data_IF_584552843310
#
_entry.id   IF_584552843310
#
_cell.length_a   1.000
_cell.length_b   1.000
_cell.length_c   1.000
_cell.angle_alpha   90.00
_cell.angle_beta   90.00
_cell.angle_gamma   90.00
#
_symmetry.space_group_name_H-M   'P 1'
#
loop_
_entity.id
_entity.type
_entity.pdbx_description
1 polymer ?
#
# COMPACT_ATOMS: atom_id res chain seq x y z
N UNK A 1 -4.96 -37.65 -8.01
CA UNK A 1 -5.21 -36.46 -8.47
C UNK A 1 -4.66 -35.57 -7.15
N UNK A 2 -3.94 -33.69 -7.66
CA UNK A 2 -3.19 -33.38 -6.72
C UNK A 2 -4.47 -32.41 -6.16
N UNK A 3 -4.43 -32.46 -5.01
CA UNK A 3 -5.29 -31.45 -4.74
C UNK A 3 -4.67 -30.52 -3.54
N UNK A 4 -4.52 -29.11 -4.48
CA UNK A 4 -3.58 -28.09 -4.03
C UNK A 4 -4.45 -27.49 -2.84
N UNK A 5 -4.22 -28.06 -1.94
CA UNK A 5 -4.95 -27.12 -0.69
C UNK A 5 -3.93 -25.62 -0.28
N UNK A 6 -4.80 -24.50 -0.69
CA UNK A 6 -3.93 -23.19 -0.49
C UNK A 6 -3.80 -22.75 0.78
N UNK A 7 -3.28 -22.98 1.71
CA UNK A 7 -2.96 -22.45 3.30
C UNK A 7 -2.77 -21.44 3.40
N UNK A 8 -1.99 -20.89 2.52
CA UNK A 8 -1.37 -19.23 2.68
C UNK A 8 -2.00 -18.42 3.36
N UNK A 9 -2.33 -18.32 4.75
CA UNK A 9 -2.70 -16.89 5.51
C UNK A 9 -1.74 -15.64 5.74
N UNK A 10 -1.62 -14.61 4.75
CA UNK A 10 -0.39 -13.49 4.61
C UNK A 10 -1.34 -12.45 5.69
N UNK A 11 -1.06 -12.02 6.62
CA UNK A 11 -1.19 -10.96 7.97
C UNK A 11 -0.10 -9.80 8.02
N UNK A 12 -0.61 -9.05 7.42
CA UNK A 12 -0.13 -7.15 7.08
C UNK A 12 -0.69 -6.73 8.70
N UNK A 13 0.69 -5.47 8.90
CA UNK A 13 0.56 -5.12 10.26
C UNK A 13 0.37 -3.27 9.66
N UNK A 14 -0.63 -2.29 10.03
CA UNK A 14 -0.66 -1.40 9.91
C UNK A 14 -0.07 -0.79 10.94
N UNK A 15 1.35 -0.03 10.54
CA UNK A 15 1.87 1.13 11.66
C UNK A 15 0.94 1.98 11.75
N UNK A 16 0.48 2.61 12.92
CA UNK A 16 -0.85 3.46 13.17
C UNK A 16 0.34 4.73 12.53
N UNK A 17 -0.62 5.94 11.83
CA UNK A 17 -0.17 6.88 11.06
C UNK A 17 -1.22 7.72 11.35
N UNK A 18 -1.25 8.94 11.77
CA UNK A 18 -2.57 10.20 11.83
C UNK A 18 -2.61 10.44 10.60
N UNK A 19 -2.94 10.17 9.46
CA UNK A 19 -3.59 10.65 8.12
C UNK A 19 -4.86 10.41 7.87
N UNK A 20 -5.49 11.28 7.32
CA UNK A 20 -6.87 11.19 6.88
C UNK A 20 -7.28 12.08 6.01
N UNK A 21 -8.60 12.14 5.73
CA UNK A 21 -9.31 12.76 4.29
C UNK A 21 -9.31 14.27 4.41
N UNK A 22 -8.98 14.87 5.36
CA UNK A 22 -8.87 16.21 5.09
C UNK A 22 -7.52 16.75 4.45
N UNK A 23 -6.16 15.78 5.11
CA UNK A 23 -4.75 16.45 4.73
C UNK A 23 -4.91 16.52 2.94
N UNK A 24 -5.96 15.08 2.47
CA UNK A 24 -5.84 15.20 0.66
C UNK A 24 -6.52 16.84 0.52
N UNK A 25 -7.38 16.69 1.09
CA UNK A 25 -8.49 17.86 0.46
C UNK A 25 -7.41 19.62 0.96
N UNK A 26 -6.67 19.75 1.66
CA UNK A 26 -5.36 20.83 1.37
C UNK A 26 -4.87 20.71 1.13
N UNK A 27 -3.67 19.65 0.94
CA UNK A 27 -2.91 19.53 -0.18
C UNK A 27 -3.47 19.88 -1.78
N UNK A 28 -4.98 19.89 -1.82
CA UNK A 28 -4.91 20.08 -3.24
C UNK A 28 -5.79 21.54 -3.22
N UNK A 29 -6.37 21.89 -2.23
CA UNK A 29 -6.90 23.57 -1.85
C UNK A 29 -5.57 24.39 -1.53
N UNK A 30 -4.34 24.12 -1.08
CA UNK A 30 -3.37 25.14 -0.87
C UNK A 30 -3.36 25.86 -2.80
N UNK A 31 -3.30 24.54 -4.13
CA UNK A 31 -3.34 25.49 -4.95
C UNK A 31 -4.10 26.74 -5.90
N UNK A 32 -5.21 27.01 -4.59
CA UNK A 32 -5.98 28.10 -4.61
C UNK A 32 -5.60 28.90 -3.44
N UNK A 33 -4.95 29.03 -2.90
CA UNK A 33 -4.58 29.64 -1.36
C UNK A 33 -5.57 29.53 -0.43
N UNK A 34 -6.18 28.32 -0.17
CA UNK A 34 -7.19 27.96 0.67
C UNK A 34 -6.90 26.83 2.03
N UNK A 35 -7.73 26.58 2.44
CA UNK A 35 -7.53 25.50 3.27
C UNK A 35 -9.09 25.35 3.78
N UNK A 36 -9.37 24.36 4.34
CA UNK A 36 -11.17 23.75 4.70
C UNK A 36 -10.35 22.54 6.33
N UNK A 37 -11.56 22.73 7.15
CA UNK A 37 -11.18 21.96 8.47
C UNK A 37 -12.61 20.91 8.49
N UNK A 38 -12.73 19.86 9.76
CA UNK A 38 -13.14 18.91 9.26
C UNK A 38 -14.66 19.93 10.36
N UNK A 39 -15.90 19.25 10.08
CA UNK A 39 -16.58 20.22 11.05
C UNK A 39 -16.84 19.85 12.53
N UNK A 40 -17.66 20.31 13.43
CA UNK A 40 -18.05 19.68 14.61
C UNK A 40 -17.84 18.20 15.09
N UNK A 41 -18.22 17.43 14.48
CA UNK A 41 -18.86 15.86 14.46
C UNK A 41 -17.61 15.63 13.86
N UNK A 42 -16.37 15.89 13.52
CA UNK A 42 -15.44 15.22 12.93
C UNK A 42 -15.46 14.89 11.20
N UNK A 43 -16.57 15.36 10.87
CA UNK A 43 -16.72 14.55 9.48
C UNK A 43 -16.40 15.87 8.26
N UNK A 44 -16.08 15.46 6.95
CA UNK A 44 -15.86 16.46 5.79
C UNK A 44 -16.88 17.50 5.68
N UNK A 45 -16.45 18.49 5.24
CA UNK A 45 -17.30 18.91 4.78
C UNK A 45 -18.32 18.54 3.38
N UNK A 46 -19.12 18.55 2.73
CA UNK A 46 -19.73 18.33 1.63
C UNK A 46 -18.84 18.85 0.56
N UNK A 47 -18.48 19.92 0.46
CA UNK A 47 -17.73 20.19 -0.46
C UNK A 47 -16.66 19.80 -0.93
N UNK A 48 -15.57 19.21 0.47
CA UNK A 48 -14.22 18.90 0.26
C UNK A 48 -14.77 17.20 -0.02
N UNK A 49 -15.84 16.71 0.55
CA UNK A 49 -16.18 15.55 -0.17
C UNK A 49 -16.64 15.22 -1.72
N UNK A 50 -16.93 15.95 -2.22
CA UNK A 50 -16.99 16.42 -3.55
C UNK A 50 -15.95 16.92 -4.43
N UNK A 51 -14.74 17.73 -3.79
CA UNK A 51 -13.54 17.64 -4.25
C UNK A 51 -13.10 16.48 -4.08
N UNK A 52 -12.51 15.61 -3.02
CA UNK A 52 -12.15 14.81 -3.34
C UNK A 52 -12.65 13.39 -4.17
N UNK A 53 -13.91 13.21 -4.52
CA UNK A 53 -14.50 12.41 -5.72
C UNK A 53 -14.18 12.85 -7.05
N UNK A 54 -14.14 14.16 -7.07
CA UNK A 54 -13.59 15.07 -8.08
C UNK A 54 -12.00 14.63 -8.51
N UNK A 55 -11.23 14.77 -7.32
CA UNK A 55 -9.66 14.02 -7.51
C UNK A 55 -9.38 13.02 -8.01
N UNK A 56 -10.21 12.00 -7.29
CA UNK A 56 -9.86 10.74 -7.65
C UNK A 56 -10.43 9.86 -8.67
N UNK A 57 -12.11 10.31 -9.50
CA UNK A 57 -12.40 10.10 -10.72
C UNK A 57 -11.37 10.82 -11.78
N UNK A 58 -11.16 11.55 -12.07
CA UNK A 58 -9.88 12.16 -12.79
C UNK A 58 -8.52 12.12 -12.83
N UNK A 59 -8.22 11.24 -12.15
CA UNK A 59 -6.93 10.41 -11.87
C UNK A 59 -5.99 11.71 -11.38
N UNK A 60 -6.51 12.74 -10.37
CA UNK A 60 -5.56 13.83 -9.89
C UNK A 60 -4.75 13.12 -8.70
N UNK A 61 -4.01 12.58 -8.98
CA UNK A 61 -3.38 11.82 -8.27
C UNK A 61 -2.58 12.32 -6.98
N UNK A 62 -2.39 13.74 -7.78
CA UNK A 62 -0.64 14.72 -6.79
C UNK A 62 -1.35 14.68 -5.16
N UNK A 63 -2.41 15.01 -4.94
CA UNK A 63 -2.76 15.14 -3.44
C UNK A 63 -2.74 13.83 -2.76
N UNK A 64 -3.15 12.91 -3.45
CA UNK A 64 -2.88 11.40 -2.55
C UNK A 64 -1.55 11.63 -2.31
N UNK A 65 -0.65 11.65 -2.96
CA UNK A 65 0.45 11.35 -2.17
C UNK A 65 1.44 12.24 -1.19
N UNK A 66 0.51 13.01 -0.10
CA UNK A 66 0.75 13.39 1.19
C UNK A 66 0.46 12.27 2.52
N UNK A 67 -0.70 11.41 1.87
CA UNK A 67 -1.28 10.57 3.11
C UNK A 67 0.25 9.58 2.86
N UNK A 68 0.96 8.95 3.46
CA UNK A 68 1.80 8.26 3.72
C UNK A 68 1.85 7.32 4.87
N UNK A 69 1.27 5.87 4.33
CA UNK A 69 1.08 4.67 5.35
C UNK A 69 2.59 3.98 5.40
N UNK A 70 1.73 3.26 6.37
CA UNK A 70 3.52 1.86 6.73
C UNK A 70 2.81 1.30 7.12
N UNK A 71 3.62 -0.19 6.13
CA UNK A 71 2.97 -1.67 6.64
C UNK A 71 4.01 -2.52 7.18
N UNK A 72 3.90 -3.29 8.12
CA UNK A 72 5.16 -4.70 8.44
C UNK A 72 4.45 -5.55 7.45
N UNK A 73 5.21 -6.23 6.69
CA UNK A 73 5.33 -7.52 5.79
C UNK A 73 6.37 -8.55 6.54
N UNK A 74 5.31 -9.72 7.07
CA UNK A 74 6.83 -10.63 7.94
C UNK A 74 7.51 -10.80 6.54
N UNK A 75 9.33 -11.32 6.95
CA UNK A 75 9.61 -12.14 5.95
C UNK A 75 9.19 -13.54 5.92
N UNK A 76 8.41 -14.21 6.46
CA UNK A 76 8.47 -15.58 6.51
C UNK A 76 7.33 -15.79 5.18
N UNK A 77 6.88 -15.12 4.99
CA UNK A 77 6.10 -14.77 3.71
C UNK A 77 5.89 -13.62 2.56
N UNK A 78 7.01 -12.75 2.66
CA UNK A 78 7.18 -11.56 1.90
C UNK A 78 8.72 -11.65 1.04
N UNK A 79 8.52 -11.90 -0.27
CA UNK A 79 9.81 -12.11 -0.83
C UNK A 79 9.91 -10.61 -1.51
N UNK A 80 11.28 -10.63 -0.98
CA UNK A 80 11.41 -9.07 -1.13
C UNK A 80 12.11 -9.13 -1.92
N UNK A 81 12.88 -10.25 -2.91
CA UNK A 81 13.72 -10.05 -4.41
C UNK A 81 12.87 -9.91 -5.30
N UNK A 82 12.17 -10.63 -5.12
CA UNK A 82 10.83 -10.95 -6.17
C UNK A 82 10.12 -9.36 -6.21
N UNK A 83 9.88 -8.67 -4.87
CA UNK A 83 9.25 -7.21 -4.72
C UNK A 83 9.86 -6.47 -5.66
N UNK A 84 11.12 -6.76 -5.69
CA UNK A 84 11.96 -5.73 -6.51
C UNK A 84 12.19 -5.57 -7.61
N UNK A 85 12.61 -7.22 -8.30
CA UNK A 85 12.19 -7.67 -9.59
C UNK A 85 11.06 -6.97 -10.39
N UNK A 86 10.20 -7.50 -9.71
CA UNK A 86 8.83 -6.96 -10.52
C UNK A 86 8.25 -5.40 -10.42
N UNK A 87 8.73 -4.75 -9.61
CA UNK A 87 8.53 -3.43 -9.67
C UNK A 87 9.40 -2.69 -10.04
N UNK A 88 8.54 -1.71 -11.08
CA UNK A 88 9.46 -0.56 -12.40
C UNK A 88 9.78 0.44 -10.87
N UNK A 89 10.69 1.62 -11.49
CA UNK A 89 11.43 2.52 -11.26
C UNK A 89 10.02 3.48 -10.68
N UNK A 90 9.28 3.55 -11.45
CA UNK A 90 8.02 4.55 -11.09
C UNK A 90 7.00 3.63 -9.74
N UNK A 91 7.07 2.56 -9.51
CA UNK A 91 6.21 2.09 -8.89
C UNK A 91 7.22 2.06 -6.96
N UNK A 92 8.46 2.13 -7.27
CA UNK A 92 9.56 2.57 -6.38
C UNK A 92 9.59 3.77 -5.86
N UNK A 93 9.08 4.86 -6.73
CA UNK A 93 9.28 6.15 -6.32
C UNK A 93 8.69 6.47 -4.77
N UNK A 94 9.62 7.03 -4.33
CA UNK A 94 8.84 7.66 -2.75
C UNK A 94 8.79 6.53 -1.99
N UNK A 95 8.99 5.08 -2.03
CA UNK A 95 8.87 4.16 -1.18
C UNK A 95 10.60 4.27 -0.07
N UNK A 96 10.30 3.70 0.87
CA UNK A 96 11.14 4.00 2.17
C UNK A 96 10.85 2.47 2.81
N UNK A 97 11.99 1.71 2.47
CA UNK A 97 11.96 0.64 3.21
C UNK A 97 13.37 0.35 4.16
N UNK A 98 12.59 -0.30 5.58
CA UNK A 98 13.80 -0.50 6.50
C UNK A 98 13.05 -2.31 6.87
N UNK A 99 14.37 -3.00 7.57
CA UNK A 99 14.14 -4.18 8.41
C UNK A 99 14.28 -3.76 10.08
N UNK A 100 12.96 -4.36 10.43
CA UNK A 100 12.57 -4.12 12.01
C UNK A 100 11.56 -5.57 12.49
N UNK A 101 12.18 -5.96 13.52
CA UNK A 101 11.21 -6.67 14.64
C UNK A 101 9.72 -6.14 15.12
N UNK A 102 9.38 -6.40 14.53
CA UNK A 102 7.48 -6.19 14.74
C UNK A 102 6.50 -7.33 15.66
N UNK A 103 6.44 -7.06 16.62
CA UNK A 103 5.52 -8.24 17.50
C UNK A 103 6.34 -9.45 17.39
N UNK A 104 8.16 -9.08 17.63
CA UNK A 104 8.88 -10.49 17.97
C UNK A 104 8.89 -11.62 16.07
N UNK A 105 8.46 -10.59 15.60
CA UNK A 105 8.47 -11.23 13.57
C UNK A 105 9.53 -10.41 12.87
N UNK A 106 10.35 -10.72 12.23
CA UNK A 106 11.47 -10.01 11.22
C UNK A 106 10.57 -10.03 9.73
N UNK A 107 10.59 -8.39 9.58
CA UNK A 107 9.74 -8.14 8.47
C UNK A 107 10.24 -6.44 8.29
N UNK A 108 9.66 -6.48 6.93
CA UNK A 108 10.25 -5.37 6.06
C UNK A 108 9.47 -4.41 6.35
N UNK A 109 9.73 -3.32 6.70
CA UNK A 109 8.40 -2.11 7.10
C UNK A 109 8.47 -1.33 5.75
N UNK A 110 7.50 -1.22 5.08
CA UNK A 110 7.30 -0.18 4.01
C UNK A 110 6.27 0.65 4.31
N UNK A 111 6.97 1.95 4.11
CA UNK A 111 6.06 3.06 4.04
C UNK A 111 6.45 3.33 2.55
N UNK A 112 5.00 3.79 1.89
CA UNK A 112 4.91 4.38 1.01
C UNK A 112 3.29 5.13 0.82
N UNK A 113 3.11 6.53 -0.20
CA UNK A 113 2.44 7.36 -0.59
C UNK A 113 0.76 5.99 -0.44
N UNK A 114 -0.06 6.99 -0.76
CA UNK A 114 -1.30 6.24 -0.51
C UNK A 114 -1.55 6.08 -2.03
N UNK A 115 -1.19 6.84 -2.78
CA UNK A 115 -1.27 6.64 -4.88
C UNK A 115 -0.46 5.65 -4.60
N UNK A 116 1.19 5.43 -4.38
CA UNK A 116 1.84 4.56 -4.55
C UNK A 116 1.86 2.81 -4.37
N UNK A 117 0.89 3.19 -2.89
CA UNK A 117 -0.14 1.71 -2.39
C UNK A 117 -1.27 1.31 -3.37
N UNK A 118 -1.90 2.39 -3.88
CA UNK A 118 -2.91 2.00 -5.40
C UNK A 118 -2.14 1.10 -6.02
N UNK A 119 -0.80 1.76 -6.82
CA UNK A 119 -0.07 1.25 -8.04
C UNK A 119 0.68 -0.59 -7.90
N UNK A 120 0.94 0.00 -6.15
CA UNK A 120 1.50 -1.49 -5.90
C UNK A 120 0.57 -2.60 -5.91
N UNK A 121 -0.45 -2.30 -5.50
CA UNK A 121 -1.82 -3.00 -5.48
C UNK A 121 -2.38 -3.20 -7.06
N UNK A 122 -2.25 -2.43 -7.75
CA UNK A 122 -2.42 -2.61 -9.19
C UNK A 122 -1.65 -3.23 -9.50
N UNK A 123 -0.60 -3.52 -9.32
CA UNK A 123 0.63 -4.39 -9.81
C UNK A 123 0.64 -6.06 -9.47
N UNK A 124 -0.13 -5.94 -8.59
CA UNK A 124 -0.01 -7.35 -7.49
C UNK A 124 -0.96 -8.20 -8.26
N UNK A 125 -1.99 -7.76 -8.67
CA UNK A 125 -3.19 -8.10 -9.65
C UNK A 125 -2.81 -9.22 -10.98
N UNK A 126 -0.88 -8.47 -11.15
CA UNK A 126 -0.67 -9.26 -12.54
C UNK A 126 0.58 -9.93 -11.69
N UNK A 127 1.40 -9.65 -10.87
CA UNK A 127 2.91 -9.88 -10.73
C UNK A 127 2.45 -10.91 -9.12
N UNK A 128 1.60 -10.88 -8.69
CA UNK A 128 1.56 -11.50 -6.85
C UNK A 128 2.71 -11.00 -6.13
N UNK A 129 3.05 -9.50 -6.34
CA UNK A 129 4.11 -9.17 -5.50
C UNK A 129 3.93 -9.22 -3.94
N UNK A 130 3.22 -9.17 -3.54
CA UNK A 130 2.42 -9.98 -2.34
C UNK A 130 2.38 -11.08 -1.71
N UNK A 131 2.33 -12.02 -2.77
CA UNK A 131 1.84 -13.23 -2.56
C UNK A 131 2.88 -13.92 -3.08
N UNK A 132 4.13 -14.81 -2.24
CA UNK A 132 4.49 -15.32 -3.39
C UNK A 132 3.84 -17.07 -3.32
N UNK A 133 3.82 -17.01 -5.15
CA UNK A 133 3.40 -18.38 -5.14
C UNK A 133 4.06 -19.37 -4.80
N UNK A 134 4.14 -19.94 -3.62
CA UNK A 134 5.08 -20.72 -3.16
C UNK A 134 4.80 -22.13 -4.22
N UNK A 135 4.93 -22.11 -5.30
CA UNK A 135 4.37 -23.79 -6.01
C UNK A 135 6.07 -24.32 -5.80
N UNK A 136 6.20 -24.96 -4.61
CA UNK A 136 6.92 -25.94 -4.49
C UNK A 136 6.66 -27.05 -6.05
N UNK A 137 8.12 -27.15 -6.49
CA UNK A 137 8.12 -27.73 -7.60
C UNK A 137 8.46 -29.27 -6.24
N UNK A 138 7.49 -29.53 -6.23
CA UNK A 138 7.97 -31.32 -5.45
C UNK A 138 9.23 -31.61 -6.95
N UNK A 139 10.24 -31.31 -7.08
CA UNK A 139 11.41 -31.95 -8.14
C UNK A 139 10.56 -33.54 -7.69
N UNK A 140 10.33 -34.78 -8.04
CA UNK A 140 10.28 -35.78 -8.46
C UNK A 140 11.70 -36.41 -7.84
N UNK A 141 11.95 -36.67 -6.48
CA UNK A 141 12.85 -37.16 -6.47
C UNK A 141 12.66 -38.90 -7.08
N UNK A 142 13.72 -38.91 -7.93
CA UNK A 142 14.10 -40.00 -8.69
C UNK A 142 13.64 -41.38 -7.90
N UNK A 143 12.18 -42.15 -8.53
CA UNK A 143 11.83 -43.29 -8.37
C UNK A 143 11.73 -44.37 -9.64
#
# INVERSE_FOLDING_TARGET
MLENRITNTSRVTLIKNNNNDILVVNSARVSFDKESMLDENGNLLPADQGLLNYLASHKHFTPFTHIRETFALNEEWFDIDWFIQSCTQENLAGINMAKANVYDSPSWVIRHSFFGWVKLLELNETENIFQPCVVEYLSLINI
#
